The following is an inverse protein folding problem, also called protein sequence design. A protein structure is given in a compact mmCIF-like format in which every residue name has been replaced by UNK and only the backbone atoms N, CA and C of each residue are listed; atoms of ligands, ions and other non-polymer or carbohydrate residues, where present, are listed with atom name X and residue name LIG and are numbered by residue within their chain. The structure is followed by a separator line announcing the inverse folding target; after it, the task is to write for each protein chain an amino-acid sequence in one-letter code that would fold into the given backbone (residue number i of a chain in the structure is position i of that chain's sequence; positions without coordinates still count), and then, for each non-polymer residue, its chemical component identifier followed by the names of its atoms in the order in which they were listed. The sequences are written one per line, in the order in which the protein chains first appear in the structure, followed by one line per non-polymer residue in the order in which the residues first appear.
data_IF_369190021834
#
_entry.id   IF_369190021834
#
_cell.length_a   1.000
_cell.length_b   1.000
_cell.length_c   1.000
_cell.angle_alpha   90.00
_cell.angle_beta   90.00
_cell.angle_gamma   90.00
#
_symmetry.space_group_name_H-M   'P 1'
#
loop_
_entity.id
_entity.type
_entity.pdbx_description
1 polymer ?
#
# COMPACT_ATOMS: atom_id res chain seq x y z
N UNK A 1 -9.65 -29.20 -22.34
CA UNK A 1 -9.69 -28.66 -20.76
C UNK A 1 -9.69 -29.77 -19.66
N UNK A 2 -9.08 -30.23 -19.13
CA UNK A 2 -9.59 -31.64 -18.05
C UNK A 2 -10.07 -30.47 -17.07
N UNK A 3 -10.59 -31.58 -16.35
CA UNK A 3 -12.01 -30.84 -14.95
C UNK A 3 -10.43 -30.62 -13.67
N UNK A 4 -9.20 -31.25 -13.61
CA UNK A 4 -7.97 -31.22 -12.84
C UNK A 4 -7.69 -29.40 -12.95
N UNK A 5 -7.44 -29.42 -14.78
CA UNK A 5 -6.55 -28.12 -14.81
C UNK A 5 -7.48 -27.17 -14.58
N UNK A 6 -8.84 -27.04 -14.89
CA UNK A 6 -10.12 -26.19 -14.50
C UNK A 6 -10.00 -25.51 -13.39
N UNK A 7 -9.72 -26.44 -12.38
CA UNK A 7 -10.07 -26.17 -11.30
C UNK A 7 -8.35 -24.96 -10.88
N UNK A 8 -7.65 -25.86 -11.59
CA UNK A 8 -6.16 -25.37 -10.87
C UNK A 8 -6.06 -23.95 -11.14
N UNK A 9 -6.52 -23.70 -12.50
CA UNK A 9 -6.63 -21.98 -13.33
C UNK A 9 -7.52 -20.90 -12.53
N UNK A 10 -8.48 -22.03 -12.23
CA UNK A 10 -10.01 -21.05 -11.36
C UNK A 10 -9.01 -20.72 -10.07
N UNK A 11 -8.67 -21.56 -9.68
CA UNK A 11 -7.76 -21.05 -7.74
C UNK A 11 -6.79 -20.16 -8.04
N UNK A 12 -5.93 -20.65 -9.03
CA UNK A 12 -4.44 -19.76 -9.41
C UNK A 12 -4.73 -18.44 -9.74
N UNK A 13 -6.05 -18.13 -10.43
CA UNK A 13 -6.55 -16.86 -11.10
C UNK A 13 -7.41 -15.83 -9.74
N UNK A 14 -8.12 -16.49 -8.64
CA UNK A 14 -8.71 -15.94 -7.67
C UNK A 14 -7.37 -15.66 -6.68
N UNK A 15 -6.39 -16.43 -6.55
CA UNK A 15 -5.24 -15.97 -5.71
C UNK A 15 -4.71 -14.92 -6.48
N UNK A 16 -4.17 -14.33 -7.19
CA UNK A 16 -3.89 -13.29 -8.54
C UNK A 16 -4.42 -12.47 -7.93
N UNK A 17 -5.89 -12.28 -8.23
CA UNK A 17 -7.02 -10.92 -8.44
C UNK A 17 -6.77 -11.23 -6.28
N UNK A 18 -6.67 -11.39 -5.31
CA UNK A 18 -6.51 -10.97 -3.69
C UNK A 18 -5.41 -11.11 -4.03
N UNK A 19 -4.45 -10.93 -4.27
CA UNK A 19 -2.83 -10.87 -4.12
C UNK A 19 -2.55 -9.23 -4.53
N UNK A 20 -3.52 -9.03 -5.91
CA UNK A 20 -3.02 -7.96 -6.97
C UNK A 20 -3.78 -6.77 -6.13
N UNK A 21 -4.99 -6.89 -4.91
CA UNK A 21 -5.18 -6.12 -4.16
C UNK A 21 -4.81 -5.74 -3.33
N UNK A 22 -4.15 -6.79 -2.15
CA UNK A 22 -2.98 -6.10 -1.07
C UNK A 22 -2.09 -4.99 -1.50
N UNK A 23 -1.35 -5.58 -2.98
CA UNK A 23 -0.04 -5.01 -3.05
C UNK A 23 -0.69 -3.58 -3.06
N UNK A 24 -0.38 -2.41 -2.51
CA UNK A 24 -0.56 -1.07 -2.96
C UNK A 24 0.99 -0.73 -3.39
N UNK A 25 1.16 0.03 -4.86
CA UNK A 25 1.77 0.76 -5.93
C UNK A 25 2.72 1.48 -4.39
N UNK A 26 4.22 1.23 -4.01
CA UNK A 26 5.01 2.12 -3.40
C UNK A 26 4.85 3.42 -3.85
N UNK A 27 4.42 3.30 -5.37
CA UNK A 27 4.70 4.98 -5.74
C UNK A 27 3.58 6.16 -4.85
N UNK A 28 4.24 7.48 -4.07
CA UNK A 28 3.25 8.30 -3.71
C UNK A 28 1.91 8.76 -4.57
N UNK A 29 1.04 8.38 -4.30
CA UNK A 29 -0.20 9.57 -5.19
C UNK A 29 0.23 10.78 -5.60
N UNK A 30 0.08 11.42 -7.01
CA UNK A 30 0.47 12.95 -6.47
C UNK A 30 -0.53 13.65 -5.84
N UNK A 31 -0.59 14.23 -5.33
CA UNK A 31 -1.07 15.38 -4.20
C UNK A 31 -0.61 16.63 -4.79
N UNK A 32 -1.62 17.72 -4.74
CA UNK A 32 -1.30 19.12 -5.34
C UNK A 32 -0.09 19.45 -4.13
N UNK A 33 0.53 20.94 -4.10
CA UNK A 33 1.31 21.41 -3.98
C UNK A 33 0.80 21.88 -1.93
N UNK A 34 -0.26 22.12 -1.82
CA UNK A 34 -0.57 22.54 -0.61
C UNK A 34 -0.75 20.78 0.17
N UNK A 35 -0.89 20.19 -0.63
CA UNK A 35 -1.46 18.61 0.30
C UNK A 35 -0.27 18.16 0.44
N UNK A 36 0.78 18.17 -0.07
CA UNK A 36 2.43 17.75 0.16
C UNK A 36 2.91 18.97 1.18
N UNK A 37 2.73 19.80 1.02
CA UNK A 37 3.24 20.81 2.21
C UNK A 37 2.65 20.60 3.62
N UNK A 38 1.62 20.07 3.44
CA UNK A 38 0.58 19.61 4.98
C UNK A 38 1.21 18.54 5.34
N UNK A 39 1.21 17.61 4.77
CA UNK A 39 1.80 16.45 5.03
C UNK A 39 3.09 16.13 5.62
N UNK A 40 4.08 16.90 4.99
CA UNK A 40 5.46 17.31 5.25
C UNK A 40 5.77 17.57 6.65
N UNK A 41 4.35 18.67 7.30
CA UNK A 41 4.62 19.58 8.64
C UNK A 41 4.08 18.61 9.54
N UNK A 42 3.33 17.79 9.34
CA UNK A 42 2.43 16.43 10.26
C UNK A 42 3.42 15.06 10.56
N UNK A 43 4.36 14.87 9.73
CA UNK A 43 5.24 13.93 9.55
C UNK A 43 6.53 14.51 10.53
N UNK A 44 6.72 15.71 10.01
CA UNK A 44 7.72 16.27 10.78
C UNK A 44 7.67 16.53 12.54
N UNK A 45 6.36 17.02 12.41
CA UNK A 45 5.92 16.93 14.07
C UNK A 45 5.72 15.51 14.43
N UNK A 46 5.19 14.70 14.10
CA UNK A 46 5.17 13.13 14.39
C UNK A 46 6.61 12.91 14.93
N UNK A 47 7.44 13.09 14.26
CA UNK A 47 9.03 12.21 14.54
C UNK A 47 9.81 13.28 15.56
N UNK A 48 9.18 14.40 15.72
CA UNK A 48 9.68 15.61 16.82
C UNK A 48 9.29 15.20 17.83
N UNK A 49 7.94 14.65 18.22
CA UNK A 49 7.34 14.38 19.13
C UNK A 49 8.08 12.98 19.69
N UNK A 50 8.64 11.86 18.99
CA UNK A 50 8.61 10.40 19.75
C UNK A 50 10.02 10.74 19.71
N UNK A 51 10.85 11.40 19.20
CA UNK A 51 12.66 11.96 19.47
C UNK A 51 12.23 12.53 20.72
N UNK A 52 11.53 13.08 21.62
CA UNK A 52 10.83 13.77 22.65
C UNK A 52 10.92 12.83 23.65
N UNK A 53 9.88 12.38 23.19
CA UNK A 53 9.26 10.92 24.44
C UNK A 53 10.82 10.42 24.57
N UNK A 54 11.88 9.86 23.79
CA UNK A 54 12.89 9.01 23.79
C UNK A 54 14.35 9.32 24.47
N UNK A 55 14.22 10.90 25.20
CA UNK A 55 15.19 11.27 25.66
C UNK A 55 15.23 11.53 27.33
#
# INVERSE_FOLDING_TARGET
MNRKKKIYETLKKKDKRANAKLHKSNKPRYISKAEREAKQENDDNSHLTEQAEQG
#
